data_IF_934285422017
#
_entry.id   IF_934285422017
#
_cell.length_a   1.000
_cell.length_b   1.000
_cell.length_c   1.000
_cell.angle_alpha   90.00
_cell.angle_beta   90.00
_cell.angle_gamma   90.00
#
_symmetry.space_group_name_H-M   'P 1'
#
loop_
_entity.id
_entity.type
_entity.pdbx_description
1 polymer ?
#
# COMPACT_ATOMS: atom_id res chain seq x y z
N UNK A 1 0.42 17.32 -13.00
CA UNK A 1 0.06 16.13 -13.67
C UNK A 1 -0.99 15.57 -12.48
N UNK A 2 -2.18 14.59 -13.11
CA UNK A 2 -3.08 14.28 -12.52
C UNK A 2 -2.84 12.95 -11.97
N UNK A 3 -2.70 13.00 -10.94
CA UNK A 3 -2.51 11.26 -10.25
C UNK A 3 -3.94 10.36 -10.90
N UNK A 4 -3.38 9.22 -11.63
CA UNK A 4 -4.29 8.46 -11.66
C UNK A 4 -4.89 7.49 -10.63
N UNK A 5 -6.38 7.64 -10.40
CA UNK A 5 -6.78 6.67 -9.62
C UNK A 5 -7.10 5.74 -9.80
N UNK A 6 -6.27 4.53 -8.75
CA UNK A 6 -6.33 3.05 -9.64
C UNK A 6 -7.79 2.53 -9.28
N UNK A 7 -8.34 2.87 -8.01
CA UNK A 7 -9.72 2.17 -7.59
C UNK A 7 -10.13 2.78 -6.98
N UNK A 8 -11.30 3.40 -7.46
CA UNK A 8 -12.26 4.37 -6.24
C UNK A 8 -13.01 3.98 -5.65
N UNK A 9 -13.56 3.70 -4.50
CA UNK A 9 -14.66 3.02 -3.59
C UNK A 9 -15.96 4.89 -2.90
N UNK A 10 -16.78 4.06 -2.35
CA UNK A 10 -17.81 5.29 -1.48
C UNK A 10 -17.08 6.12 -0.51
N UNK A 11 -15.78 5.50 0.08
CA UNK A 11 -14.81 5.92 1.36
C UNK A 11 -13.94 6.40 0.62
N UNK A 12 -12.81 5.77 -0.06
CA UNK A 12 -11.53 6.17 -0.68
C UNK A 12 -11.44 5.93 -1.88
N UNK A 13 -10.34 6.75 -2.61
CA UNK A 13 -9.41 7.03 -3.27
C UNK A 13 -8.24 6.21 -3.42
N UNK A 14 -7.48 5.06 -4.45
CA UNK A 14 -6.20 4.75 -4.33
C UNK A 14 -5.61 5.08 -4.86
N UNK A 15 -4.97 5.67 -4.62
CA UNK A 15 -4.00 6.87 -5.52
C UNK A 15 -2.51 6.05 -6.40
N UNK A 16 -1.83 5.17 -5.34
CA UNK A 16 -0.39 4.26 -5.28
C UNK A 16 -1.02 3.45 -4.50
N UNK A 17 -0.04 2.21 -5.13
CA UNK A 17 -0.34 0.88 -4.81
C UNK A 17 0.82 -0.05 -5.10
N UNK A 18 1.43 -0.23 -3.73
CA UNK A 18 2.78 -1.73 -3.52
C UNK A 18 2.26 -3.04 -3.16
N UNK A 19 2.40 -4.07 -4.27
CA UNK A 19 1.63 -5.33 -3.93
C UNK A 19 2.92 -6.46 -4.01
N UNK A 20 2.79 -7.17 -3.14
CA UNK A 20 3.77 -8.67 -3.16
C UNK A 20 2.78 -9.64 -3.15
N UNK A 21 2.95 -10.41 -4.32
CA UNK A 21 1.66 -11.80 -4.22
C UNK A 21 2.55 -12.96 -3.54
N UNK A 22 2.41 -13.61 -2.97
CA UNK A 22 2.46 -15.59 -2.70
C UNK A 22 1.39 -16.20 -3.20
N UNK A 23 1.52 -17.64 -2.76
CA UNK A 23 0.98 -18.49 -3.33
C UNK A 23 -0.38 -18.47 -2.83
N UNK A 24 -1.07 -17.81 -1.64
CA UNK A 24 -2.40 -17.70 -1.23
C UNK A 24 -2.99 -16.16 -1.07
N UNK A 25 -1.89 -15.29 -0.83
CA UNK A 25 -2.52 -13.71 -0.86
C UNK A 25 -1.60 -12.78 -1.61
N UNK A 26 -2.39 -11.44 -2.03
CA UNK A 26 -1.34 -10.39 -2.28
C UNK A 26 -1.49 -9.02 -1.43
N UNK A 27 -0.82 -8.84 -0.95
CA UNK A 27 0.04 -8.27 0.22
C UNK A 27 0.16 -6.80 -0.15
N UNK A 28 -0.45 -5.74 -0.17
CA UNK A 28 -0.01 -3.98 -0.66
C UNK A 28 0.06 -2.75 0.60
N UNK A 29 0.71 -2.01 0.15
CA UNK A 29 0.72 -0.87 0.60
C UNK A 29 0.59 0.31 -0.32
N UNK A 30 -0.91 1.16 0.56
CA UNK A 30 -1.42 1.64 -0.51
C UNK A 30 -1.37 3.60 -0.03
N UNK A 31 -1.08 4.00 -0.99
CA UNK A 31 -1.65 5.73 -0.76
C UNK A 31 -2.87 6.20 -1.50
N UNK A 32 -3.88 6.56 -0.08
CA UNK A 32 -5.59 6.58 -0.02
C UNK A 32 -5.81 7.83 0.35
N UNK A 33 -6.75 8.39 -0.36
CA UNK A 33 -6.98 9.19 -0.01
C UNK A 33 -8.58 9.18 0.29
N UNK A 34 -8.72 9.30 1.66
CA UNK A 34 -10.11 9.46 2.36
C UNK A 34 -11.24 10.41 2.01
N UNK A 35 -12.26 10.65 1.48
CA UNK A 35 -13.35 11.35 1.07
C UNK A 35 -13.61 12.17 2.13
N UNK A 36 -13.92 11.73 3.67
CA UNK A 36 -14.86 12.35 4.55
C UNK A 36 -13.90 13.33 4.67
N UNK A 37 -12.57 13.23 5.32
CA UNK A 37 -11.71 13.74 5.90
C UNK A 37 -10.44 14.67 4.80
N UNK A 38 -11.12 14.19 3.84
CA UNK A 38 -10.11 15.29 2.72
C UNK A 38 -8.22 14.87 3.08
N UNK A 39 -7.87 13.55 3.11
CA UNK A 39 -6.67 13.73 3.61
C UNK A 39 -5.75 12.08 3.25
N UNK A 40 -4.85 12.17 2.81
CA UNK A 40 -3.70 11.10 2.24
C UNK A 40 -3.38 10.42 3.37
N UNK A 41 -3.97 8.75 3.27
CA UNK A 41 -3.05 8.09 4.49
C UNK A 41 -2.48 7.04 3.52
N UNK A 42 -2.18 6.08 4.94
CA UNK A 42 -1.02 5.24 4.06
C UNK A 42 -1.68 3.77 4.88
N UNK A 43 -2.75 2.88 3.95
CA UNK A 43 -2.86 1.51 4.30
C UNK A 43 -2.24 0.70 3.89
N UNK A 44 -2.31 -0.55 4.81
CA UNK A 44 -1.60 -1.88 4.97
C UNK A 44 -3.29 -2.52 4.20
N UNK A 45 -2.89 -3.57 3.40
CA UNK A 45 -4.07 -4.26 3.06
C UNK A 45 -3.82 -5.51 2.42
N UNK A 46 -4.49 -6.37 2.93
CA UNK A 46 -5.04 -8.12 1.86
C UNK A 46 -5.70 -8.25 1.46
N UNK A 47 -5.35 -8.73 0.05
CA UNK A 47 -6.61 -9.34 -1.04
C UNK A 47 -5.80 -11.01 -1.51
N UNK A 48 -7.09 -11.79 -1.68
CA UNK A 48 -6.81 -12.77 -2.02
C UNK A 48 -7.55 -13.22 -3.48
N UNK A 49 -7.23 -13.80 -4.05
CA UNK A 49 -7.99 -14.52 -5.72
C UNK A 49 -8.92 -15.40 -5.15
N UNK A 50 -10.35 -15.29 -5.56
CA UNK A 50 -11.44 -16.39 -4.92
C UNK A 50 -11.98 -16.30 -6.20
N UNK A 51 -12.90 -18.16 -6.53
CA UNK A 51 -13.06 -18.54 -7.91
C UNK A 51 -14.58 -17.41 -7.91
N UNK A 52 -14.94 -16.43 -7.51
CA UNK A 52 -16.13 -15.61 -7.97
C UNK A 52 -15.16 -13.96 -8.51
N UNK A 53 -13.88 -13.98 -8.15
CA UNK A 53 -13.68 -12.78 -8.28
C UNK A 53 -11.88 -12.99 -7.85
N UNK A 54 -11.33 -12.33 -8.74
CA UNK A 54 -9.77 -12.08 -8.61
C UNK A 54 -9.47 -10.79 -7.57
N UNK A 55 -8.39 -10.30 -6.92
CA UNK A 55 -8.48 -9.36 -5.52
C UNK A 55 -9.58 -8.86 -4.96
N UNK A 56 -9.97 -10.08 -4.12
CA UNK A 56 -10.91 -9.57 -3.08
C UNK A 56 -10.30 -9.22 -2.08
N UNK A 57 -10.49 -7.73 -1.91
CA UNK A 57 -10.28 -7.41 -0.28
C UNK A 57 -10.78 -8.02 1.09
N UNK A 58 -9.59 -8.40 1.67
CA UNK A 58 -9.94 -9.19 2.84
C UNK A 58 -9.87 -8.05 4.15
N UNK A 59 -10.57 -7.68 4.94
CA UNK A 59 -10.96 -6.67 6.06
C UNK A 59 -10.11 -7.20 6.95
N UNK A 60 -9.26 -7.83 7.36
CA UNK A 60 -7.77 -7.86 8.20
C UNK A 60 -6.85 -7.19 8.89
N UNK A 61 -6.12 -7.46 9.61
CA UNK A 61 -4.57 -6.99 9.63
C UNK A 61 -3.84 -7.36 8.52
N UNK A 62 -2.96 -6.84 8.19
CA UNK A 62 -1.39 -7.40 7.52
C UNK A 62 -0.65 -8.12 8.61
N UNK A 63 -0.54 -9.34 8.38
CA UNK A 63 0.79 -10.20 8.81
C UNK A 63 1.62 -10.44 7.59
N UNK A 64 2.55 -10.05 7.77
CA UNK A 64 3.79 -10.62 7.00
C UNK A 64 5.44 -10.85 7.89
N UNK A 65 6.19 -11.58 7.39
CA UNK A 65 7.46 -11.71 7.79
C UNK A 65 8.39 -10.15 7.73
N UNK A 66 9.54 -10.17 8.05
CA UNK A 66 10.16 -9.02 7.89
C UNK A 66 10.64 -8.78 6.48
N UNK A 67 11.62 -9.91 5.87
CA UNK A 67 11.67 -10.26 4.53
C UNK A 67 10.42 -9.70 3.50
N UNK A 68 9.10 -10.19 3.77
CA UNK A 68 8.05 -9.52 2.70
C UNK A 68 7.93 -8.57 3.31
N UNK A 69 8.04 -8.28 4.33
CA UNK A 69 8.01 -6.32 4.82
C UNK A 69 8.96 -5.23 3.89
N UNK A 70 10.27 -6.34 3.88
CA UNK A 70 11.29 -5.25 3.38
C UNK A 70 10.80 -5.27 1.47
N UNK A 71 10.39 -6.49 1.14
CA UNK A 71 10.33 -6.13 -0.55
C UNK A 71 8.81 -5.53 -0.93
N UNK A 72 7.43 -5.83 0.17
CA UNK A 72 6.54 -4.79 0.20
C UNK A 72 7.03 -3.35 0.30
N UNK A 73 7.67 -2.71 1.28
CA UNK A 73 8.33 -1.26 1.17
C UNK A 73 9.18 -0.75 0.03
N UNK A 74 9.83 -1.82 -0.65
CA UNK A 74 10.21 -1.91 -1.92
C UNK A 74 9.82 -1.84 -2.93
N UNK A 75 9.11 -2.05 -3.38
CA UNK A 75 7.99 -2.42 -4.35
C UNK A 75 7.10 -0.53 -3.91
N UNK A 76 7.01 -0.33 -2.59
CA UNK A 76 6.10 0.62 -2.60
C UNK A 76 6.80 2.05 -2.57
N UNK A 77 7.89 2.08 -2.77
CA UNK A 77 8.86 3.46 -3.26
C UNK A 77 8.99 3.61 -3.99
N UNK A 78 9.26 2.07 -5.28
CA UNK A 78 9.08 2.17 -6.38
C UNK A 78 7.93 2.83 -7.00
N UNK A 79 6.76 2.71 -6.60
CA UNK A 79 5.35 2.79 -7.40
C UNK A 79 4.93 4.20 -6.42
N UNK A 80 5.57 4.80 -6.05
CA UNK A 80 5.12 6.14 -5.10
C UNK A 80 4.33 6.07 -3.95
N UNK A 81 4.40 5.48 -3.56
CA UNK A 81 3.41 5.48 -2.62
C UNK A 81 3.88 6.16 -1.02
N UNK A 82 4.86 6.29 -1.25
CA UNK A 82 5.49 7.42 -0.08
C UNK A 82 6.32 8.43 -0.48
N UNK A 83 6.32 9.55 -0.02
CA UNK A 83 6.55 11.02 -0.72
C UNK A 83 7.81 10.89 -0.13
N UNK A 84 8.70 12.21 -1.25
CA UNK A 84 10.44 11.89 -1.19
C UNK A 84 11.19 12.43 0.02
N UNK A 85 10.40 12.87 0.77
CA UNK A 85 10.25 13.93 1.83
C UNK A 85 10.09 12.80 2.90
N UNK A 86 9.28 11.97 3.00
CA UNK A 86 8.97 10.56 3.98
C UNK A 86 10.54 9.56 4.03
N UNK A 87 10.67 9.62 3.00
CA UNK A 87 12.10 8.37 2.28
C UNK A 87 12.91 8.96 2.86
N UNK A 88 13.44 10.51 3.00
CA UNK A 88 14.31 11.04 2.85
C UNK A 88 14.82 10.90 4.66
N UNK A 89 13.49 11.57 5.72
CA UNK A 89 13.45 11.33 6.80
C UNK A 89 13.51 9.75 7.75
N UNK A 90 12.92 9.18 6.63
CA UNK A 90 12.99 7.74 7.25
C UNK A 90 14.63 6.74 6.97
N UNK A 91 15.64 7.11 6.12
CA UNK A 91 16.86 6.99 6.05
C UNK A 91 17.92 7.79 6.45
N UNK A 92 17.45 9.07 7.27
CA UNK A 92 18.05 9.31 8.45
C UNK A 92 18.00 8.36 9.73
N UNK A 93 16.61 8.54 9.96
CA UNK A 93 16.67 7.32 11.05
C UNK A 93 17.33 6.19 11.20
N UNK A 94 17.22 5.63 9.88
CA UNK A 94 18.09 4.38 9.72
C UNK A 94 19.93 4.19 9.61
N UNK A 95 20.43 5.79 9.48
CA UNK A 95 21.76 6.04 9.74
C UNK A 95 21.96 6.46 10.99
N UNK A 96 21.10 7.03 11.60
CA UNK A 96 21.06 7.33 13.10
C UNK A 96 22.09 6.25 14.05
N UNK A 97 22.20 5.08 13.64
CA UNK A 97 22.62 3.99 14.18
C UNK A 97 23.81 4.51 14.73
#
# INVERSE_FOLDING_TARGET
MAKKIIKETKYCQILCQGKVADEDYTYSIEKIFIKAIKRDEIRFSLYKDTIRSAERYIPRSLDVTEEQLLQLIKESIIVGVFSKEFIKNLSKILNQK
#
